data_IF_549146597647
#
_entry.id   IF_549146597647
#
_cell.length_a   1.000
_cell.length_b   1.000
_cell.length_c   1.000
_cell.angle_alpha   90.00
_cell.angle_beta   90.00
_cell.angle_gamma   90.00
#
_symmetry.space_group_name_H-M   'P 1'
#
loop_
_entity.id
_entity.type
_entity.pdbx_description
1 polymer ?
#
# COMPACT_ATOMS: atom_id res chain seq x y z
N UNK A 1 44.19 47.83 43.12
CA UNK A 1 43.33 48.66 43.76
C UNK A 1 41.86 48.22 42.67
N UNK A 2 40.70 47.55 43.94
CA UNK A 2 39.25 48.43 43.31
C UNK A 2 38.57 48.83 41.69
N UNK A 3 37.94 48.69 41.61
CA UNK A 3 36.39 48.41 41.32
C UNK A 3 35.60 47.53 40.96
N UNK A 4 34.67 46.77 40.75
CA UNK A 4 33.00 46.58 40.11
C UNK A 4 32.88 47.22 38.85
N UNK A 5 32.33 46.02 38.38
CA UNK A 5 30.92 45.97 38.48
C UNK A 5 29.82 46.61 37.55
N UNK A 6 29.47 46.37 36.14
CA UNK A 6 28.04 46.29 36.01
C UNK A 6 27.54 45.27 34.69
N UNK A 7 26.60 44.56 35.28
CA UNK A 7 25.80 43.86 33.80
C UNK A 7 25.11 44.43 33.24
N UNK A 8 24.82 44.41 32.27
CA UNK A 8 23.78 43.86 31.62
C UNK A 8 23.20 43.08 30.68
N UNK A 9 22.16 42.63 30.50
CA UNK A 9 21.63 41.38 29.62
C UNK A 9 21.48 41.79 28.45
N UNK A 10 21.26 41.16 27.18
CA UNK A 10 20.37 41.31 26.29
C UNK A 10 20.61 39.29 25.44
N UNK A 11 19.75 38.81 25.70
CA UNK A 11 19.81 37.47 25.05
C UNK A 11 18.35 37.67 24.79
N UNK A 12 18.12 37.78 23.43
CA UNK A 12 16.47 37.73 22.81
C UNK A 12 16.51 37.96 21.03
N UNK A 13 15.72 36.81 20.84
CA UNK A 13 15.26 36.94 19.74
C UNK A 13 15.87 36.76 18.24
N UNK A 14 16.20 35.55 17.57
CA UNK A 14 16.23 34.74 16.30
C UNK A 14 16.40 33.21 16.76
N UNK A 15 15.46 32.86 16.98
CA UNK A 15 15.01 31.76 17.31
C UNK A 15 13.60 31.03 17.19
N UNK A 16 12.56 31.64 16.60
CA UNK A 16 11.00 31.80 16.51
C UNK A 16 10.32 31.25 15.02
N UNK A 17 10.88 30.65 13.73
CA UNK A 17 10.52 30.69 12.92
C UNK A 17 10.45 29.18 12.19
N UNK A 18 11.12 28.20 13.15
CA UNK A 18 11.03 26.57 12.92
C UNK A 18 10.27 26.04 13.41
N UNK A 19 9.42 26.11 14.63
CA UNK A 19 8.58 25.21 15.38
C UNK A 19 6.66 25.33 15.00
N UNK A 20 6.16 25.96 14.24
CA UNK A 20 5.20 26.14 13.91
C UNK A 20 4.45 24.95 12.93
N UNK A 21 4.84 23.95 12.60
CA UNK A 21 4.60 22.59 12.09
C UNK A 21 3.69 21.70 13.04
N UNK A 22 4.14 21.46 14.13
CA UNK A 22 3.51 20.56 15.39
C UNK A 22 2.61 21.05 16.80
N UNK A 23 1.82 21.44 16.29
CA UNK A 23 0.80 21.87 17.27
C UNK A 23 -0.79 22.18 16.75
N UNK A 24 -0.80 21.15 16.32
CA UNK A 24 -2.55 20.52 15.54
C UNK A 24 -2.93 19.27 16.15
N UNK A 25 -3.01 19.12 17.61
CA UNK A 25 -3.79 18.14 18.25
C UNK A 25 -4.79 18.80 18.58
N UNK A 26 -6.01 18.61 18.63
CA UNK A 26 -7.41 18.29 19.74
C UNK A 26 -8.42 19.41 19.17
N UNK A 27 -8.90 19.25 18.05
CA UNK A 27 -10.02 19.11 17.35
C UNK A 27 -9.64 17.68 16.02
N UNK A 28 -10.50 16.70 16.57
CA UNK A 28 -10.50 15.46 15.70
C UNK A 28 -10.75 15.56 14.85
N UNK A 29 -10.71 16.80 13.48
CA UNK A 29 -11.41 16.63 12.26
C UNK A 29 -11.59 15.18 12.15
N UNK A 30 -12.98 14.69 11.79
CA UNK A 30 -13.19 13.53 11.57
C UNK A 30 -12.62 13.24 10.16
N UNK A 31 -11.91 12.10 10.04
CA UNK A 31 -11.35 11.92 8.71
C UNK A 31 -12.17 11.84 7.66
N UNK A 32 -12.17 12.29 6.31
CA UNK A 32 -13.09 12.29 4.93
C UNK A 32 -12.04 11.24 4.54
N UNK A 33 -13.57 11.87 3.01
CA UNK A 33 -13.01 10.47 2.56
C UNK A 33 -11.51 11.11 1.08
N UNK A 34 -11.70 12.48 0.84
CA UNK A 34 -11.10 13.39 0.21
C UNK A 34 -9.57 13.33 1.14
N UNK A 35 -9.33 13.29 2.14
CA UNK A 35 -7.89 13.39 2.91
C UNK A 35 -7.33 12.00 3.13
N UNK A 36 -8.85 10.48 3.20
CA UNK A 36 -7.96 9.24 2.83
C UNK A 36 -7.93 9.11 1.46
N UNK A 37 -7.86 9.49 0.39
CA UNK A 37 -7.43 9.02 -0.65
C UNK A 37 -6.49 9.70 -0.70
N UNK A 38 -6.06 11.07 -0.22
CA UNK A 38 -4.85 11.70 -0.84
C UNK A 38 -3.93 11.06 0.31
N UNK A 39 -3.97 10.27 1.43
CA UNK A 39 -2.99 9.46 2.25
C UNK A 39 -2.81 7.95 1.53
N UNK A 40 -3.86 7.57 1.32
CA UNK A 40 -3.69 6.07 0.55
C UNK A 40 -3.25 5.90 -1.00
N UNK A 41 -3.74 6.57 -1.95
CA UNK A 41 -2.97 6.56 -3.29
C UNK A 41 -1.34 6.68 -3.47
N UNK A 42 -0.90 7.56 -2.57
CA UNK A 42 0.85 7.48 -2.85
C UNK A 42 1.66 5.85 -2.66
N UNK A 43 0.69 5.13 -1.59
CA UNK A 43 0.77 3.92 -1.13
C UNK A 43 0.62 3.07 -2.29
N UNK A 44 -0.79 3.32 -2.82
CA UNK A 44 -1.17 2.49 -4.04
C UNK A 44 -0.16 2.54 -5.02
N UNK A 45 0.04 3.73 -5.41
CA UNK A 45 0.66 3.80 -6.72
C UNK A 45 2.28 3.22 -6.09
N UNK A 46 2.72 3.29 -5.57
CA UNK A 46 4.11 2.50 -4.66
C UNK A 46 4.17 1.04 -5.29
N UNK A 47 3.09 0.53 -4.66
CA UNK A 47 2.69 -0.54 -4.97
C UNK A 47 2.26 -0.92 -6.55
N UNK A 48 1.47 0.02 -7.05
CA UNK A 48 1.04 -0.85 -8.70
C UNK A 48 2.64 -0.99 -9.38
N UNK A 49 3.43 0.51 -9.42
CA UNK A 49 4.58 0.30 -9.67
C UNK A 49 5.42 -0.74 -9.66
N UNK A 50 5.42 -1.34 -8.57
CA UNK A 50 6.75 -2.33 -7.97
C UNK A 50 5.83 -3.41 -8.40
N UNK A 51 4.52 -3.70 -8.49
CA UNK A 51 4.47 -5.05 -9.05
C UNK A 51 4.08 -4.89 -10.48
N UNK A 52 3.82 -4.08 -11.87
CA UNK A 52 4.23 -3.66 -12.83
C UNK A 52 5.80 -4.44 -13.10
N UNK A 53 6.54 -3.87 -11.89
CA UNK A 53 7.95 -4.15 -12.59
C UNK A 53 8.31 -5.99 -12.66
N UNK A 54 7.40 -5.98 -11.12
CA UNK A 54 8.06 -7.59 -10.95
C UNK A 54 7.52 -8.69 -11.84
N UNK A 55 6.34 -7.98 -12.25
CA UNK A 55 5.29 -9.20 -13.29
C UNK A 55 5.57 -9.11 -14.37
N UNK A 56 6.07 -8.00 -15.02
CA UNK A 56 6.05 -7.96 -16.48
C UNK A 56 6.45 -8.93 -16.94
N UNK A 57 7.54 -10.09 -16.82
CA UNK A 57 7.57 -11.21 -17.82
C UNK A 57 7.00 -12.52 -17.06
N UNK A 58 5.71 -12.34 -16.37
CA UNK A 58 5.60 -14.00 -16.09
C UNK A 58 4.99 -14.56 -16.57
N UNK A 59 4.24 -13.86 -17.51
CA UNK A 59 3.28 -15.00 -18.55
C UNK A 59 3.70 -15.14 -19.36
N UNK A 60 5.54 -14.71 -19.93
CA UNK A 60 6.54 -15.24 -21.12
C UNK A 60 7.22 -16.33 -20.73
N UNK A 61 7.56 -16.19 -18.97
CA UNK A 61 8.31 -17.11 -18.33
C UNK A 61 7.67 -18.33 -17.96
N UNK A 62 6.72 -18.09 -17.85
CA UNK A 62 5.23 -19.36 -17.78
C UNK A 62 5.49 -20.19 -18.76
N UNK A 63 5.53 -19.44 -19.71
CA UNK A 63 5.03 -19.98 -21.23
C UNK A 63 6.30 -20.65 -21.40
N UNK A 64 7.51 -20.18 -21.63
CA UNK A 64 8.74 -20.79 -21.29
C UNK A 64 9.24 -21.77 -20.30
N UNK A 65 8.34 -22.38 -19.46
CA UNK A 65 8.24 -23.48 -18.65
C UNK A 65 9.72 -23.21 -17.47
N UNK A 66 9.72 -21.88 -17.42
CA UNK A 66 10.72 -20.90 -16.26
C UNK A 66 9.70 -20.63 -15.13
N UNK A 67 8.95 -21.65 -14.88
CA UNK A 67 7.75 -21.95 -13.60
C UNK A 67 8.76 -21.30 -12.03
N UNK A 68 10.11 -21.77 -11.85
CA UNK A 68 10.53 -21.23 -10.45
C UNK A 68 11.29 -20.02 -10.59
N UNK A 69 11.15 -19.41 -11.66
CA UNK A 69 11.10 -17.85 -11.93
C UNK A 69 9.90 -16.95 -12.12
N UNK A 70 8.77 -17.52 -12.37
CA UNK A 70 7.57 -17.10 -12.49
C UNK A 70 7.05 -17.09 -11.01
N UNK A 71 7.84 -18.04 -10.20
CA UNK A 71 7.32 -18.34 -8.68
C UNK A 71 7.77 -17.38 -7.87
N UNK A 72 9.29 -17.02 -8.57
CA UNK A 72 10.15 -16.11 -7.37
C UNK A 72 9.39 -14.63 -7.86
N UNK A 73 8.75 -14.23 -8.94
CA UNK A 73 8.11 -12.82 -9.05
C UNK A 73 7.34 -12.68 -8.42
N UNK A 74 5.94 -14.13 -8.67
CA UNK A 74 4.40 -14.21 -7.74
C UNK A 74 4.91 -13.78 -5.76
N UNK A 75 5.84 -14.53 -5.74
CA UNK A 75 6.68 -14.66 -4.05
C UNK A 75 6.89 -13.04 -3.75
N UNK A 76 7.32 -12.40 -4.85
CA UNK A 76 8.16 -10.86 -4.59
C UNK A 76 6.70 -9.95 -4.73
N UNK A 77 5.91 -10.30 -5.67
CA UNK A 77 4.72 -9.35 -5.41
C UNK A 77 3.77 -9.79 -4.35
N UNK A 78 3.98 -10.67 -3.77
CA UNK A 78 2.72 -10.98 -2.58
C UNK A 78 3.52 -9.75 -1.34
N UNK A 79 5.02 -10.28 -1.74
CA UNK A 79 5.41 -9.24 -0.40
C UNK A 79 5.06 -7.80 -0.53
N UNK A 80 5.93 -7.54 -1.51
CA UNK A 80 5.18 -6.12 -1.69
C UNK A 80 3.54 -5.50 -1.49
N UNK A 81 2.98 -6.47 -1.50
CA UNK A 81 1.12 -6.33 -1.50
C UNK A 81 1.27 -6.00 0.11
N UNK A 82 2.03 -7.50 0.80
CA UNK A 82 1.68 -7.31 2.67
C UNK A 82 2.13 -5.75 2.92
N UNK A 83 3.54 -5.75 2.32
CA UNK A 83 3.75 -4.69 2.90
C UNK A 83 2.80 -2.76 2.84
N UNK A 84 2.28 -2.98 1.59
CA UNK A 84 1.28 -1.82 1.19
C UNK A 84 0.03 -2.40 2.07
N UNK A 85 -0.58 -3.77 2.41
CA UNK A 85 -1.80 -3.66 2.89
C UNK A 85 -1.43 -3.17 4.51
N UNK A 86 -0.16 -3.62 5.20
CA UNK A 86 0.30 -2.98 6.75
C UNK A 86 0.20 -1.51 6.37
N UNK A 87 0.88 -0.44 5.74
CA UNK A 87 0.80 0.63 5.12
C UNK A 87 -0.86 1.25 5.05
N UNK A 88 -1.78 0.99 4.68
CA UNK A 88 -2.88 1.42 4.25
C UNK A 88 -3.64 0.56 6.06
N UNK A 89 -3.24 0.10 6.35
CA UNK A 89 -4.24 -0.12 7.38
C UNK A 89 -3.70 0.69 8.83
N UNK A 90 -2.35 1.24 8.98
CA UNK A 90 -2.08 2.67 9.33
C UNK A 90 -3.00 3.51 8.97
N UNK A 91 -3.42 3.94 8.25
CA UNK A 91 -4.65 4.73 7.99
C UNK A 91 -5.56 5.09 8.48
N UNK A 92 -6.00 5.89 9.22
CA UNK A 92 -7.34 5.83 9.93
C UNK A 92 -8.07 6.33 8.96
N UNK A 93 -9.39 5.31 8.93
CA UNK A 93 -10.46 5.31 8.20
C UNK A 93 -12.08 6.50 8.29
N UNK A 94 -12.18 7.17 7.48
CA UNK A 94 -13.79 7.35 7.89
C UNK A 94 -14.66 6.49 8.53
N UNK A 95 -15.28 6.74 9.24
CA UNK A 95 -16.16 6.25 10.30
C UNK A 95 -17.27 6.11 9.42
N UNK A 96 -17.37 6.39 8.83
CA UNK A 96 -19.04 6.57 7.73
C UNK A 96 -18.62 5.39 6.41
N UNK A 97 -17.52 5.15 6.24
CA UNK A 97 -17.13 3.81 5.57
C UNK A 97 -16.15 2.98 5.99
N UNK A 98 -16.06 2.72 7.17
CA UNK A 98 -14.85 1.56 7.95
C UNK A 98 -15.66 0.37 7.53
N UNK A 99 -16.53 -0.11 7.64
CA UNK A 99 -16.76 -1.68 7.26
C UNK A 99 -16.18 -1.70 5.56
N UNK A 100 -16.71 -0.97 4.84
CA UNK A 100 -16.57 -0.50 2.97
C UNK A 100 -15.17 -0.80 3.18
N UNK A 101 -14.20 -0.28 4.10
CA UNK A 101 -12.97 -0.15 3.95
C UNK A 101 -12.25 -1.40 4.80
N UNK A 102 -12.95 -1.57 5.51
CA UNK A 102 -12.52 -2.96 6.18
C UNK A 102 -12.17 -4.25 5.37
N UNK A 103 -13.66 -4.13 4.58
CA UNK A 103 -14.01 -5.58 3.46
C UNK A 103 -12.64 -5.31 1.96
N UNK A 104 -12.40 -3.99 1.85
CA UNK A 104 -11.63 -3.89 0.71
C UNK A 104 -10.08 -3.92 1.40
N UNK A 105 -9.87 -3.94 2.58
CA UNK A 105 -8.58 -4.17 3.23
C UNK A 105 -8.41 -6.23 3.39
N UNK A 106 -9.18 -6.44 3.50
CA UNK A 106 -9.71 -8.23 3.42
C UNK A 106 -9.36 -8.81 2.40
N UNK A 107 -9.71 -8.30 1.34
CA UNK A 107 -9.56 -8.56 0.03
C UNK A 107 -8.07 -8.49 -0.61
N UNK A 108 -7.62 -7.53 -0.21
CA UNK A 108 -6.28 -7.10 -0.72
C UNK A 108 -5.39 -8.13 0.06
N UNK A 109 -5.57 -8.53 1.34
CA UNK A 109 -4.76 -9.35 2.37
C UNK A 109 -5.36 -10.60 1.42
N UNK A 110 -6.39 -11.09 0.98
CA UNK A 110 -6.48 -12.41 0.20
C UNK A 110 -5.86 -12.37 -1.18
N UNK A 111 -5.43 -11.27 -1.50
CA UNK A 111 -5.13 -11.03 -2.90
C UNK A 111 -3.58 -11.62 -2.77
N UNK A 112 -2.90 -11.10 -1.86
CA UNK A 112 -1.57 -11.50 -1.28
C UNK A 112 -1.82 -13.14 -0.86
N UNK A 113 -2.38 -13.63 -0.29
CA UNK A 113 -2.25 -15.26 -0.15
C UNK A 113 -2.52 -15.43 -1.42
N UNK A 114 -3.21 -15.36 -2.46
CA UNK A 114 -3.36 -15.61 -3.53
C UNK A 114 -2.05 -15.96 -4.47
N UNK A 115 -1.54 -14.94 -4.84
CA UNK A 115 -0.18 -14.71 -5.26
C UNK A 115 0.65 -15.64 -4.46
N UNK A 116 1.15 -16.21 -3.30
CA UNK A 116 1.53 -16.85 -2.55
C UNK A 116 1.20 -18.67 -2.92
N UNK A 117 0.06 -18.73 -2.87
CA UNK A 117 -0.47 -19.38 -3.47
C UNK A 117 -0.39 -20.04 -5.31
N UNK A 118 -0.40 -19.55 -5.92
CA UNK A 118 0.27 -19.25 -7.23
C UNK A 118 1.81 -19.38 -7.56
N UNK A 119 2.55 -19.49 -6.65
CA UNK A 119 3.98 -19.01 -6.16
C UNK A 119 4.24 -20.87 -5.87
N UNK A 120 3.36 -21.51 -5.08
CA UNK A 120 3.59 -22.45 -4.33
C UNK A 120 3.36 -23.16 -5.55
N UNK A 121 2.28 -23.04 -6.49
CA UNK A 121 1.57 -24.59 -7.54
C UNK A 121 2.85 -24.15 -8.39
N UNK A 122 3.66 -22.93 -8.95
CA UNK A 122 4.43 -23.16 -9.68
C UNK A 122 5.37 -23.80 -9.69
N UNK A 123 5.88 -23.64 -8.13
CA UNK A 123 7.51 -24.29 -7.81
C UNK A 123 7.32 -25.82 -7.71
N UNK A 124 5.80 -26.01 -7.73
CA UNK A 124 5.16 -27.69 -7.70
C UNK A 124 5.34 -27.67 -9.28
N UNK A 125 5.18 -27.41 -10.22
CA UNK A 125 5.28 -27.44 -11.89
C UNK A 125 3.95 -27.61 -12.54
N UNK A 126 2.99 -27.35 -11.27
CA UNK A 126 1.26 -27.29 -11.21
C UNK A 126 0.59 -26.13 -11.83
N UNK A 127 0.83 -26.04 -13.24
CA UNK A 127 0.62 -25.08 -13.70
C UNK A 127 -1.10 -24.83 -14.02
N UNK A 128 -2.04 -25.87 -14.14
CA UNK A 128 -3.05 -25.77 -14.20
C UNK A 128 -3.55 -25.26 -12.58
N UNK A 129 -3.11 -25.77 -11.70
CA UNK A 129 -3.53 -25.24 -10.02
C UNK A 129 -3.30 -23.98 -9.85
N UNK A 130 -1.95 -23.57 -10.94
CA UNK A 130 -1.33 -21.78 -10.21
C UNK A 130 -2.59 -20.92 -11.42
N UNK A 131 -3.28 -21.61 -12.57
CA UNK A 131 -4.23 -21.20 -13.43
C UNK A 131 -5.38 -20.90 -12.63
N UNK A 132 -5.77 -21.74 -12.00
CA UNK A 132 -6.59 -21.70 -10.79
C UNK A 132 -6.81 -20.40 -9.66
N UNK A 133 -5.74 -20.61 -9.11
CA UNK A 133 -5.27 -19.58 -8.16
C UNK A 133 -5.15 -17.98 -9.02
N UNK A 134 -4.60 -17.98 -10.13
CA UNK A 134 -5.06 -17.03 -10.57
C UNK A 134 -6.26 -16.29 -11.22
N UNK A 135 -7.32 -17.43 -11.52
CA UNK A 135 -9.08 -16.69 -11.79
C UNK A 135 -9.15 -16.39 -10.70
N UNK A 136 -9.18 -17.01 -9.44
CA UNK A 136 -9.55 -16.82 -8.18
C UNK A 136 -8.81 -15.30 -8.33
N UNK A 137 -7.82 -14.77 -7.94
CA UNK A 137 -6.90 -13.58 -8.06
C UNK A 137 -7.58 -12.13 -8.71
N UNK A 138 -7.90 -12.32 -10.03
CA UNK A 138 -8.76 -11.69 -10.63
C UNK A 138 -10.34 -11.69 -10.19
N UNK A 139 -10.74 -12.64 -9.65
CA UNK A 139 -12.33 -12.11 -9.09
C UNK A 139 -11.84 -11.61 -7.51
N UNK A 140 -10.82 -12.07 -6.78
CA UNK A 140 -10.61 -11.20 -5.56
C UNK A 140 -10.61 -9.88 -5.49
N UNK A 141 -9.75 -9.49 -7.09
CA UNK A 141 -8.92 -7.87 -7.14
C UNK A 141 -10.74 -7.42 -7.70
N UNK A 142 -11.61 -7.99 -8.59
CA UNK A 142 -12.95 -7.47 -8.82
C UNK A 142 -13.77 -6.68 -7.76
N UNK A 143 -13.78 -7.77 -6.89
CA UNK A 143 -14.16 -7.95 -5.57
C UNK A 143 -14.34 -6.71 -4.43
N UNK A 144 -12.77 -6.67 -4.57
CA UNK A 144 -12.00 -5.23 -3.62
C UNK A 144 -12.04 -4.02 -4.39
N UNK A 145 -11.98 -3.75 -5.66
CA UNK A 145 -12.31 -2.08 -6.17
C UNK A 145 -14.10 -1.97 -6.35
N UNK A 146 -14.73 -3.29 -6.06
CA UNK A 146 -16.28 -2.37 -6.10
C UNK A 146 -16.31 -1.92 -4.87
N UNK A 147 -15.56 -2.78 -3.63
CA UNK A 147 -15.49 -2.10 -2.21
C UNK A 147 -15.18 -0.73 -2.19
N UNK A 148 -14.56 0.52 -3.10
CA UNK A 148 -14.28 1.49 -3.27
C UNK A 148 -14.40 2.40 -4.10
N UNK A 149 -15.19 1.75 -5.22
CA UNK A 149 -15.68 2.84 -6.05
C UNK A 149 -15.76 4.15 -5.86
N UNK A 150 -16.32 4.21 -4.62
CA UNK A 150 -17.37 5.85 -4.40
C UNK A 150 -15.71 6.66 -3.99
N UNK A 151 -14.56 6.36 -3.86
CA UNK A 151 -13.33 6.59 -3.70
C UNK A 151 -12.38 6.86 -4.92
N UNK A 152 -13.01 6.84 -5.81
CA UNK A 152 -12.54 7.67 -7.45
C UNK A 152 -10.78 7.57 -7.38
N UNK A 153 -10.40 5.95 -6.68
CA UNK A 153 -9.25 5.77 -6.76
C UNK A 153 -8.74 6.01 -8.34
N UNK A 154 -7.51 6.03 -8.48
CA UNK A 154 -6.30 6.32 -9.79
C UNK A 154 -5.45 4.86 -9.59
N UNK A 155 -4.94 4.84 -7.97
CA UNK A 155 -3.96 3.97 -7.98
C UNK A 155 -3.96 2.65 -7.59
N UNK A 156 -5.28 2.85 -6.45
CA UNK A 156 -5.79 1.57 -5.63
C UNK A 156 -6.70 0.40 -6.13
N UNK A 157 -7.08 0.56 -7.61
CA UNK A 157 -7.51 -0.11 -8.05
C UNK A 157 -7.11 -0.90 -8.43
N UNK A 158 -6.94 -2.56 -8.51
CA UNK A 158 -5.97 -3.61 -8.68
C UNK A 158 -6.42 -4.34 -10.21
N UNK A 159 -5.75 -4.73 -10.89
CA UNK A 159 -5.99 -5.23 -11.87
C UNK A 159 -4.84 -6.39 -12.43
N UNK A 160 -5.01 -7.55 -11.58
CA UNK A 160 -4.21 -8.80 -12.08
C UNK A 160 -4.22 -9.32 -13.06
N UNK A 161 -5.05 -9.13 -13.93
CA UNK A 161 -5.23 -9.48 -15.70
C UNK A 161 -4.36 -9.27 -16.24
N UNK A 162 -3.61 -7.90 -16.22
CA UNK A 162 -2.33 -7.45 -17.25
C UNK A 162 -1.72 -8.29 -17.46
N UNK A 163 -1.06 -9.39 -15.82
CA UNK A 163 0.04 -10.00 -15.74
C UNK A 163 -0.44 -11.51 -15.85
N UNK A 164 -1.59 -11.93 -16.25
CA UNK A 164 -1.47 -13.25 -16.31
C UNK A 164 -2.55 -13.78 -17.39
#
# INVERSE_FOLDING_TARGET
>A
MSKKRIKSTTLGALALLAMALCAQAAFGAEQTRETYTAQVEPICKVNREANERILKSVKSEVKAGKLKVAAGQFTQAAKALKKTLAQLRAVPQPSADKAKLGKWLGYIGEEARLFESTAAKLRAGNKAGAQSMTVKLTHTANLANVQVLAFEFNYCQVNPSQFT
#
